data_IF_401895319973
#
_entry.id   IF_401895319973
#
_cell.length_a   1.000
_cell.length_b   1.000
_cell.length_c   1.000
_cell.angle_alpha   90.00
_cell.angle_beta   90.00
_cell.angle_gamma   90.00
#
_symmetry.space_group_name_H-M   'P 1'
#
loop_
_entity.id
_entity.type
_entity.pdbx_description
1 polymer ?
#
# COMPACT_ATOMS: atom_id res chain seq x y z
N UNK A 1 17.27 3.50 2.82
CA UNK A 1 17.36 3.14 0.79
C UNK A 1 16.22 3.80 0.45
N UNK A 2 16.57 4.74 -0.48
CA UNK A 2 15.34 5.24 -1.44
C UNK A 2 15.23 4.36 -2.75
N UNK A 3 14.17 3.57 -2.78
CA UNK A 3 13.74 2.93 -3.45
C UNK A 3 13.96 3.41 -5.11
N UNK A 4 14.12 3.31 -6.01
CA UNK A 4 13.48 3.89 -7.64
C UNK A 4 12.42 3.46 -7.89
N UNK A 5 12.12 4.37 -8.82
CA UNK A 5 10.68 4.49 -8.90
C UNK A 5 10.59 4.17 -10.40
N UNK A 6 9.61 3.72 -11.09
CA UNK A 6 9.43 3.08 -12.24
C UNK A 6 10.02 4.14 -13.68
N UNK A 7 10.49 3.97 -14.37
CA UNK A 7 11.34 4.08 -15.44
C UNK A 7 12.51 5.03 -14.95
N UNK A 8 13.06 4.47 -14.17
CA UNK A 8 14.60 4.12 -13.59
C UNK A 8 15.94 3.85 -14.59
N UNK A 9 16.93 4.05 -14.59
CA UNK A 9 17.77 3.38 -15.58
C UNK A 9 18.76 3.05 -14.82
N UNK A 10 19.40 1.88 -15.20
CA UNK A 10 20.27 0.60 -14.57
C UNK A 10 20.96 -0.09 -15.12
N UNK A 11 22.46 -0.38 -14.61
CA UNK A 11 23.28 -1.38 -15.36
C UNK A 11 23.73 -2.36 -14.13
N UNK A 12 23.13 -3.50 -15.15
CA UNK A 12 23.25 -4.76 -13.49
C UNK A 12 24.67 -5.06 -14.27
N UNK A 13 25.96 -5.86 -13.48
CA UNK A 13 26.63 -6.62 -13.90
C UNK A 13 26.59 -7.32 -14.90
N UNK A 14 25.62 -8.68 -14.55
CA UNK A 14 25.07 -9.45 -15.50
C UNK A 14 24.45 -9.41 -16.90
N UNK A 15 23.40 -8.47 -16.63
CA UNK A 15 22.37 -8.10 -17.63
C UNK A 15 22.44 -6.99 -18.48
N UNK A 16 23.35 -6.16 -18.34
CA UNK A 16 23.64 -4.92 -18.49
C UNK A 16 22.74 -3.61 -18.32
N UNK A 17 22.67 -2.85 -19.61
CA UNK A 17 21.80 -1.70 -19.14
C UNK A 17 20.56 -2.13 -19.49
N UNK A 18 18.95 -1.30 -18.07
CA UNK A 18 17.86 -2.01 -18.44
C UNK A 18 17.00 -0.50 -17.88
N UNK A 19 15.87 -1.00 -17.68
CA UNK A 19 14.56 0.02 -17.47
C UNK A 19 14.12 -0.26 -16.17
N UNK A 20 13.87 0.04 -15.52
CA UNK A 20 12.49 -0.48 -14.06
C UNK A 20 11.13 -0.13 -14.97
N UNK A 21 10.61 -1.11 -14.53
CA UNK A 21 9.42 -1.25 -14.79
C UNK A 21 8.32 -1.41 -14.26
N UNK A 22 8.39 -2.32 -13.25
CA UNK A 22 7.34 -2.31 -11.91
C UNK A 22 8.50 -2.39 -10.51
N UNK A 23 8.23 -2.10 -9.66
CA UNK A 23 8.75 -2.14 -8.25
C UNK A 23 7.65 -3.00 -7.35
N UNK A 24 8.37 -3.58 -6.39
CA UNK A 24 7.36 -4.37 -5.51
C UNK A 24 8.60 -4.57 -4.37
N UNK A 25 7.70 -4.80 -3.10
CA UNK A 25 8.15 -4.55 -1.77
C UNK A 25 9.77 -5.18 -1.37
N UNK A 26 10.13 -6.30 -2.14
CA UNK A 26 11.33 -7.45 -2.62
C UNK A 26 11.59 -7.25 -3.59
N UNK A 27 10.97 -6.34 -4.78
CA UNK A 27 11.95 -6.97 -6.36
C UNK A 27 11.81 -5.83 -7.21
N UNK A 28 12.68 -5.42 -8.34
CA UNK A 28 12.62 -4.87 -9.11
C UNK A 28 11.97 -5.85 -10.62
N UNK A 29 11.24 -5.10 -11.36
CA UNK A 29 10.95 -5.27 -12.68
C UNK A 29 11.87 -5.24 -13.55
N UNK A 30 12.99 -5.49 -14.63
CA UNK A 30 13.64 -4.49 -15.08
C UNK A 30 13.63 -5.33 -16.52
N UNK A 31 13.81 -4.59 -17.40
CA UNK A 31 13.48 -4.81 -19.28
C UNK A 31 14.95 -4.32 -19.46
N UNK A 32 15.68 -4.47 -19.76
CA UNK A 32 17.06 -5.27 -20.49
C UNK A 32 17.28 -5.27 -21.58
N UNK A 33 18.19 -4.47 -22.17
CA UNK A 33 18.21 -4.40 -23.80
C UNK A 33 18.04 -5.80 -24.38
N UNK A 34 19.11 -6.74 -24.24
CA UNK A 34 19.52 -8.29 -24.71
C UNK A 34 18.54 -8.84 -24.13
N UNK A 35 17.99 -8.77 -22.99
CA UNK A 35 17.53 -10.26 -22.15
C UNK A 35 16.27 -10.39 -22.10
N UNK A 36 15.73 -8.85 -22.61
CA UNK A 36 14.16 -8.48 -21.95
C UNK A 36 13.70 -8.38 -20.08
N UNK A 37 12.51 -8.93 -20.23
CA UNK A 37 12.20 -8.25 -19.13
C UNK A 37 12.56 -9.92 -17.71
N UNK A 38 13.56 -8.56 -16.87
CA UNK A 38 14.16 -9.84 -15.88
C UNK A 38 13.67 -9.45 -14.16
N UNK A 39 13.71 -10.11 -13.31
CA UNK A 39 13.27 -9.99 -11.93
C UNK A 39 14.69 -9.67 -11.27
N UNK A 40 15.20 -8.83 -10.44
CA UNK A 40 15.95 -8.24 -9.60
C UNK A 40 15.79 -8.20 -8.37
N UNK A 41 16.68 -8.82 -7.35
CA UNK A 41 16.09 -8.07 -5.43
C UNK A 41 16.49 -7.13 -5.57
N UNK A 42 16.02 -6.08 -4.71
CA UNK A 42 15.97 -4.99 -4.47
C UNK A 42 17.56 -4.38 -4.02
N UNK A 43 18.34 -5.42 -3.20
CA UNK A 43 19.16 -5.53 -2.98
C UNK A 43 20.54 -6.12 -3.81
N UNK A 44 20.38 -6.14 -5.20
CA UNK A 44 20.90 -6.74 -5.58
C UNK A 44 22.04 -5.63 -6.19
N UNK A 45 23.80 -5.88 -7.05
CA UNK A 45 24.52 -4.75 -7.36
C UNK A 45 24.01 -4.10 -8.70
N UNK A 46 23.92 -3.37 -8.97
CA UNK A 46 23.70 -2.16 -10.02
C UNK A 46 24.30 -0.84 -10.10
N UNK A 47 24.41 -0.22 -10.69
CA UNK A 47 25.13 1.07 -11.58
C UNK A 47 23.54 1.81 -11.64
N UNK A 48 23.08 2.63 -10.69
CA UNK A 48 22.32 3.37 -11.16
C UNK A 48 22.67 4.91 -12.33
N UNK A 49 22.21 4.60 -13.22
CA UNK A 49 22.28 5.70 -14.42
C UNK A 49 21.22 6.96 -14.15
N UNK A 50 20.34 6.75 -13.71
CA UNK A 50 19.00 7.63 -13.70
C UNK A 50 18.29 7.44 -12.78
N UNK A 51 17.43 7.87 -11.82
CA UNK A 51 16.68 7.66 -10.48
C UNK A 51 15.37 8.40 -10.92
N UNK A 52 14.62 7.88 -10.98
CA UNK A 52 13.24 8.23 -11.59
C UNK A 52 12.61 8.53 -10.05
N UNK A 53 12.51 9.82 -9.73
CA UNK A 53 12.25 9.76 -7.85
C UNK A 53 10.26 10.00 -8.45
N UNK A 54 9.68 9.92 -9.03
CA UNK A 54 8.30 9.72 -9.37
C UNK A 54 7.63 8.41 -8.53
N UNK A 55 7.33 9.42 -7.50
CA UNK A 55 6.47 8.45 -6.34
C UNK A 55 5.46 7.74 -6.81
N UNK A 56 6.11 6.38 -7.15
CA UNK A 56 5.16 5.08 -6.88
C UNK A 56 4.52 5.38 -5.61
N UNK A 57 3.17 5.40 -6.19
CA UNK A 57 1.68 6.12 -4.97
C UNK A 57 1.70 4.23 -4.46
N UNK A 58 3.05 4.35 -3.66
CA UNK A 58 3.07 2.70 -2.53
C UNK A 58 1.17 2.74 -1.84
N UNK A 59 0.37 2.59 -2.56
CA UNK A 59 -0.67 2.93 -1.52
C UNK A 59 -0.36 2.30 -0.27
N UNK A 60 -0.71 3.37 0.72
CA UNK A 60 -0.40 3.30 2.36
C UNK A 60 -1.15 2.36 2.39
N UNK A 61 -0.18 1.17 3.56
CA UNK A 61 -0.64 0.12 4.32
C UNK A 61 -1.86 0.53 4.85
N UNK A 62 -1.87 2.14 5.79
CA UNK A 62 -3.18 2.25 6.09
C UNK A 62 -3.98 2.97 5.44
N UNK A 63 -4.21 3.06 4.33
CA UNK A 63 -5.10 3.29 3.04
C UNK A 63 -6.02 2.20 3.04
N UNK A 64 -5.41 1.01 2.64
CA UNK A 64 -5.69 -0.18 2.69
C UNK A 64 -6.57 -0.47 3.93
N UNK A 65 -5.64 -0.84 4.89
CA UNK A 65 -6.58 -1.07 6.38
C UNK A 65 -7.93 -0.10 6.66
N UNK A 66 -7.47 1.20 6.56
CA UNK A 66 -8.92 2.08 6.07
C UNK A 66 -9.86 1.77 5.47
N UNK A 67 -9.67 1.78 3.67
CA UNK A 67 -11.04 0.63 3.01
C UNK A 67 -11.65 0.04 3.52
N UNK A 68 -10.58 -1.12 4.47
CA UNK A 68 -10.91 -2.66 4.48
C UNK A 68 -12.27 -2.14 5.94
N UNK A 69 -11.76 -1.35 6.99
CA UNK A 69 -12.59 -0.83 7.57
C UNK A 69 -13.79 -0.37 7.57
N UNK A 70 -13.73 0.51 6.23
CA UNK A 70 -14.58 1.12 6.08
C UNK A 70 -15.72 0.49 4.86
N UNK A 71 -14.96 -0.57 4.41
CA UNK A 71 -15.97 -2.19 3.78
C UNK A 71 -16.84 -2.87 5.00
N UNK A 72 -15.93 -2.93 5.91
CA UNK A 72 -16.33 -4.03 7.05
C UNK A 72 -17.82 -3.14 8.16
N UNK A 73 -17.43 -1.83 7.66
CA UNK A 73 -18.51 -1.04 9.06
C UNK A 73 -19.60 -0.99 7.32
N UNK A 74 -19.44 -0.52 6.14
CA UNK A 74 -20.81 -0.23 5.48
C UNK A 74 -21.41 -1.80 5.45
N UNK A 75 -20.86 -3.26 5.23
CA UNK A 75 -21.71 -4.21 5.39
C UNK A 75 -21.84 -5.08 6.13
N UNK A 76 -20.96 -5.38 7.15
CA UNK A 76 -21.21 -6.00 8.33
C UNK A 76 -22.15 -5.21 9.19
N UNK A 77 -22.83 -6.09 9.71
CA UNK A 77 -24.01 -5.67 11.45
C UNK A 77 -23.01 -5.25 12.06
N UNK A 78 -21.87 -4.87 12.13
CA UNK A 78 -21.40 -4.22 13.69
C UNK A 78 -21.63 -2.60 13.76
N UNK A 79 -23.29 -3.00 14.36
CA UNK A 79 -23.75 -1.52 15.35
C UNK A 79 -22.61 -0.85 15.90
N UNK A 80 -22.73 0.90 15.91
CA UNK A 80 -21.73 1.57 15.97
C UNK A 80 -22.15 1.39 17.91
N UNK A 81 -21.02 1.47 18.49
CA UNK A 81 -20.98 1.71 19.74
C UNK A 81 -21.55 2.84 20.21
N UNK A 82 -22.61 4.00 19.99
CA UNK A 82 -22.69 4.78 20.44
C UNK A 82 -22.84 4.98 22.17
N UNK A 83 -22.48 6.03 22.65
CA UNK A 83 -22.12 5.82 24.06
C UNK A 83 -23.42 7.12 24.27
N UNK A 84 -23.93 6.09 25.38
CA UNK A 84 -25.08 7.46 25.88
C UNK A 84 -24.52 8.54 26.60
N UNK A 85 -25.12 9.54 26.13
CA UNK A 85 -25.07 10.88 26.29
C UNK A 85 -24.80 11.20 28.10
N UNK A 86 -23.99 11.94 28.73
CA UNK A 86 -23.72 12.10 30.15
C UNK A 86 -25.07 12.22 30.88
N UNK A 87 -25.83 13.36 30.40
CA UNK A 87 -26.98 13.07 31.41
C UNK A 87 -28.18 11.65 31.85
N UNK A 88 -27.90 10.74 30.73
CA UNK A 88 -28.43 9.52 31.25
C UNK A 88 -27.53 8.88 31.69
N UNK A 89 -26.20 8.69 32.60
CA UNK A 89 -25.73 8.03 33.22
C UNK A 89 -26.15 7.93 34.66
N UNK A 90 -26.50 7.37 35.14
CA UNK A 90 -27.19 6.45 36.60
C UNK A 90 -28.84 7.02 36.84
N UNK A 91 -29.32 7.10 35.21
CA UNK A 91 -30.83 7.59 35.28
C UNK A 91 -31.68 5.85 35.36
N UNK A 92 -32.80 6.17 35.35
CA UNK A 92 -33.36 4.91 35.23
C UNK A 92 -33.93 5.13 33.24
N UNK A 93 -33.69 3.56 32.87
CA UNK A 93 -34.40 3.43 31.71
C UNK A 93 -35.53 2.58 31.46
N UNK A 94 -36.80 2.98 31.38
CA UNK A 94 -37.92 2.82 31.13
C UNK A 94 -38.54 2.56 29.74
N UNK A 95 -38.47 1.43 29.59
CA UNK A 95 -38.72 0.65 27.78
C UNK A 95 -40.17 -0.09 27.89
N UNK A 96 -41.10 1.01 27.32
CA UNK A 96 -42.52 0.52 27.75
C UNK A 96 -42.81 -0.12 26.07
N UNK A 97 -43.58 -1.26 26.16
CA UNK A 97 -44.40 -1.33 24.64
C UNK A 97 -45.34 -0.49 24.21
N UNK A 98 -45.36 -0.48 22.51
CA UNK A 98 -46.27 0.34 22.18
C UNK A 98 -47.55 -0.36 21.67
N UNK A 99 -47.80 -1.60 22.05
CA UNK A 99 -48.81 -2.18 21.87
C UNK A 99 -49.08 -2.99 23.38
#
# INVERSE_FOLDING_TARGET
MRLLGIGSRINHPDYGKGVVTNVTSKHYWVTFIDNGLETINLDSEFDVIEAADDDVDTVSFFEVERSLVDILKKWSDVTELVPIADKWKGGKLILEPGD
#
